data_IF_087991177990
#
_entry.id   IF_087991177990
#
_cell.length_a   1.000
_cell.length_b   1.000
_cell.length_c   1.000
_cell.angle_alpha   90.00
_cell.angle_beta   90.00
_cell.angle_gamma   90.00
#
_symmetry.space_group_name_H-M   'P 1'
#
loop_
_entity.id
_entity.type
_entity.pdbx_description
1 polymer ?
#
# COMPACT_ATOMS: atom_id res chain seq x y z
N UNK A 1 -0.83 40.36 8.76
CA UNK A 1 -2.03 39.65 8.60
C UNK A 1 -1.21 37.72 9.09
N UNK A 2 -1.74 37.13 10.05
CA UNK A 2 -1.31 35.54 10.22
C UNK A 2 -1.89 34.78 9.82
N UNK A 3 -1.76 34.44 8.76
CA UNK A 3 -2.37 32.74 8.49
C UNK A 3 -2.56 32.11 9.33
N UNK A 4 -3.33 31.75 9.78
CA UNK A 4 -3.25 30.55 10.56
C UNK A 4 -2.98 29.29 10.06
N UNK A 5 -2.36 28.17 10.48
CA UNK A 5 -2.45 27.75 9.82
C UNK A 5 -3.84 26.79 10.04
N UNK A 6 -4.33 26.40 8.41
CA UNK A 6 -5.54 25.61 8.11
C UNK A 6 -5.32 24.42 9.25
N UNK A 7 -6.50 24.70 9.72
CA UNK A 7 -6.78 23.07 10.86
C UNK A 7 -7.20 22.45 9.77
N UNK A 8 -6.39 21.36 9.46
CA UNK A 8 -6.91 20.35 8.31
C UNK A 8 -7.93 19.76 8.84
N UNK A 9 -8.78 19.34 8.40
CA UNK A 9 -10.29 18.73 8.36
C UNK A 9 -9.84 17.33 8.81
N UNK A 10 -10.57 16.65 9.96
CA UNK A 10 -10.46 15.01 10.32
C UNK A 10 -10.95 14.60 8.84
N UNK A 11 -9.82 13.67 8.41
CA UNK A 11 -10.21 12.96 7.29
C UNK A 11 -10.50 11.06 7.40
N UNK A 12 -11.85 10.91 7.26
CA UNK A 12 -12.50 9.69 7.45
C UNK A 12 -11.73 8.24 6.77
N UNK A 13 -11.49 7.32 6.70
CA UNK A 13 -11.20 6.55 5.96
C UNK A 13 -11.65 6.00 4.87
N UNK A 14 -13.21 6.39 5.26
CA UNK A 14 -13.91 6.49 3.75
C UNK A 14 -13.59 7.61 2.54
N UNK A 15 -12.97 8.52 3.22
CA UNK A 15 -12.52 10.16 2.38
C UNK A 15 -11.76 10.06 1.78
N UNK A 16 -10.60 8.98 2.76
CA UNK A 16 -9.57 8.65 2.55
C UNK A 16 -9.16 7.96 1.12
N UNK A 17 -10.13 7.11 1.69
CA UNK A 17 -10.71 5.86 0.25
C UNK A 17 -11.19 6.75 -1.34
N UNK A 18 -11.74 7.48 -0.96
CA UNK A 18 -12.03 8.16 -2.10
C UNK A 18 -11.20 8.89 -2.87
N UNK A 19 -10.15 9.88 -2.17
CA UNK A 19 -8.62 10.00 -2.61
C UNK A 19 -7.84 9.56 -3.36
N UNK A 20 -7.83 8.23 -3.01
CA UNK A 20 -6.80 7.08 -2.88
C UNK A 20 -7.59 6.85 -4.34
N UNK A 21 -9.02 6.07 -4.87
CA UNK A 21 -9.70 6.09 -6.25
C UNK A 21 -9.65 7.26 -7.12
N UNK A 22 -8.92 8.21 -6.63
CA UNK A 22 -9.19 9.61 -7.34
C UNK A 22 -8.93 9.59 -8.95
N UNK A 23 -9.91 9.89 -9.88
CA UNK A 23 -9.51 9.84 -11.35
C UNK A 23 -10.09 8.31 -12.21
N UNK A 24 -10.65 7.35 -11.28
CA UNK A 24 -11.14 6.19 -11.45
C UNK A 24 -12.50 5.71 -11.11
N UNK A 25 -13.08 5.25 -12.32
CA UNK A 25 -14.61 4.68 -12.05
C UNK A 25 -14.79 3.43 -12.08
N UNK A 26 -14.05 2.55 -12.09
CA UNK A 26 -13.57 1.26 -12.55
C UNK A 26 -13.09 0.54 -11.27
N UNK A 27 -12.45 -1.02 -11.72
CA UNK A 27 -12.00 -1.79 -10.45
C UNK A 27 -11.16 -1.37 -9.50
N UNK A 28 -10.20 0.01 -10.18
CA UNK A 28 -9.71 0.59 -8.87
C UNK A 28 -10.54 1.29 -7.86
N UNK A 29 -11.61 1.66 -8.08
CA UNK A 29 -12.29 2.01 -6.87
C UNK A 29 -13.09 1.28 -6.19
N UNK A 30 -13.37 0.13 -6.54
CA UNK A 30 -14.22 -0.63 -6.51
C UNK A 30 -12.56 -2.04 -5.04
N UNK A 31 -11.68 -2.03 -6.04
CA UNK A 31 -10.27 -2.12 -4.52
C UNK A 31 -10.16 -1.13 -3.53
N UNK A 32 -10.61 0.11 -3.86
CA UNK A 32 -10.18 0.78 -2.57
C UNK A 32 -11.30 1.04 -1.81
N UNK A 33 -12.55 0.88 -2.08
CA UNK A 33 -13.85 0.88 -1.55
C UNK A 33 -13.80 -0.52 -0.32
N UNK A 34 -13.45 -1.86 -1.37
CA UNK A 34 -13.13 -2.67 -0.40
C UNK A 34 -12.22 -3.38 0.32
N UNK A 35 -10.69 -2.63 0.26
CA UNK A 35 -9.61 -2.35 1.19
C UNK A 35 -10.12 -1.57 2.37
N UNK A 36 -11.05 -0.84 2.19
CA UNK A 36 -11.76 0.30 3.46
C UNK A 36 -12.29 -0.33 4.56
N UNK A 37 -13.45 -1.44 3.56
CA UNK A 37 -14.22 -2.37 4.41
C UNK A 37 -13.07 -3.11 5.27
N UNK A 38 -12.30 -4.01 4.66
CA UNK A 38 -11.47 -5.07 5.36
C UNK A 38 -10.46 -4.62 6.54
N UNK A 39 -10.00 -3.02 6.46
CA UNK A 39 -9.55 -2.24 7.14
C UNK A 39 -10.02 -1.80 8.54
N UNK A 40 -11.22 -1.36 8.06
CA UNK A 40 -12.50 -1.16 9.53
C UNK A 40 -12.98 -2.00 9.74
N UNK A 41 -13.15 -3.15 9.34
CA UNK A 41 -13.55 -4.65 10.21
C UNK A 41 -12.45 -4.91 11.31
N UNK A 42 -11.72 -5.26 10.63
CA UNK A 42 -10.10 -5.70 11.62
C UNK A 42 -10.02 -4.57 12.79
N UNK A 43 -10.30 -3.60 13.01
CA UNK A 43 -10.57 -2.81 14.29
C UNK A 43 -8.69 -2.12 14.58
N UNK A 44 -8.21 -2.10 14.08
CA UNK A 44 -6.75 -1.10 13.44
C UNK A 44 -6.84 0.25 13.09
N UNK A 45 -8.12 0.63 12.49
CA UNK A 45 -8.07 2.03 12.23
C UNK A 45 -8.78 3.04 13.44
N UNK A 46 -7.75 4.22 13.51
CA UNK A 46 -8.42 5.25 14.19
C UNK A 46 -9.55 6.04 13.56
N UNK A 47 -10.74 6.10 13.72
CA UNK A 47 -11.40 6.78 12.71
C UNK A 47 -11.20 8.78 12.48
N UNK A 48 -9.86 9.21 13.36
CA UNK A 48 -9.81 10.35 13.00
C UNK A 48 -8.46 10.09 12.38
N UNK A 49 -7.94 10.67 10.91
CA UNK A 49 -6.89 9.72 10.18
C UNK A 49 -5.89 11.70 10.66
N UNK A 50 -5.94 12.05 11.55
CA UNK A 50 -4.98 13.50 11.79
C UNK A 50 -3.64 13.29 11.57
N UNK A 51 -2.89 13.00 10.29
CA UNK A 51 -1.41 13.03 10.36
C UNK A 51 -0.63 11.64 10.00
N UNK A 52 -0.85 10.80 10.58
CA UNK A 52 -0.77 9.05 10.54
C UNK A 52 0.16 8.60 9.15
N UNK A 53 1.50 9.00 8.76
CA UNK A 53 1.86 8.17 7.45
C UNK A 53 1.73 6.64 7.14
N UNK A 54 1.90 6.04 8.70
CA UNK A 54 1.56 4.39 8.69
C UNK A 54 0.30 3.97 8.03
N UNK A 55 -1.22 4.69 8.29
CA UNK A 55 -2.42 4.54 7.96
C UNK A 55 -2.23 4.62 6.27
N UNK A 56 -1.69 5.80 5.83
CA UNK A 56 -1.76 6.20 4.30
C UNK A 56 -1.03 4.95 3.58
N UNK A 57 0.30 4.27 4.39
CA UNK A 57 1.01 3.64 3.63
C UNK A 57 -0.01 2.06 3.56
N UNK A 58 -0.50 1.89 5.03
CA UNK A 58 -1.33 0.32 5.26
C UNK A 58 -2.48 0.56 3.83
N UNK A 59 -3.62 1.62 4.23
CA UNK A 59 -4.44 2.08 3.05
C UNK A 59 -3.87 1.56 1.41
N UNK A 60 -3.31 2.35 1.10
CA UNK A 60 -2.44 1.82 -0.27
C UNK A 60 -2.26 0.47 -0.51
N UNK A 61 -1.26 -0.03 0.63
CA UNK A 61 -0.74 -1.24 -0.03
C UNK A 61 -2.24 -2.41 0.58
N UNK A 62 -3.02 -2.13 1.25
CA UNK A 62 -4.39 -2.65 1.24
C UNK A 62 -4.93 -2.49 0.00
N UNK A 63 -5.21 -1.36 -0.38
CA UNK A 63 -5.96 -0.99 -1.55
C UNK A 63 -4.87 -1.72 -3.00
N UNK A 64 -3.96 -1.64 -3.07
CA UNK A 64 -2.85 -2.20 -4.04
C UNK A 64 -3.30 -4.03 -4.10
N UNK A 65 -3.39 -4.57 -2.93
CA UNK A 65 -3.29 -5.94 -2.63
C UNK A 65 -4.83 -6.74 -3.08
N UNK A 66 -5.43 -6.07 -2.73
CA UNK A 66 -6.98 -6.07 -3.47
C UNK A 66 -7.49 -5.88 -4.23
N UNK A 67 -6.67 -4.84 -5.33
CA UNK A 67 -6.98 -4.76 -6.97
C UNK A 67 -5.64 -5.77 -7.13
N UNK A 68 -4.77 -6.41 -7.11
CA UNK A 68 -3.98 -6.98 -7.73
C UNK A 68 -4.34 -8.86 -7.62
N UNK A 69 -5.10 -8.92 -6.59
CA UNK A 69 -5.83 -10.38 -6.26
C UNK A 69 -7.17 -10.27 -6.93
N UNK A 70 -7.29 -9.19 -7.25
CA UNK A 70 -9.12 -9.51 -7.41
C UNK A 70 -9.11 -9.16 -9.42
N UNK A 71 -8.03 -9.08 -9.93
CA UNK A 71 -7.70 -9.20 -11.36
C UNK A 71 -7.82 -10.65 -11.14
N UNK A 72 -7.40 -12.03 -10.70
CA UNK A 72 -7.95 -13.30 -11.38
C UNK A 72 -9.03 -13.80 -10.90
N UNK A 73 -10.09 -13.19 -10.11
CA UNK A 73 -11.09 -13.12 -9.24
C UNK A 73 -12.69 -13.00 -9.96
N UNK A 74 -13.31 -14.44 -10.32
CA UNK A 74 -14.45 -13.95 -10.92
C UNK A 74 -15.41 -12.82 -10.59
N UNK A 75 -15.10 -12.36 -9.64
CA UNK A 75 -15.70 -11.50 -8.96
C UNK A 75 -15.28 -10.03 -8.88
N UNK A 76 -13.68 -9.81 -9.33
CA UNK A 76 -13.00 -8.80 -9.11
C UNK A 76 -12.70 -8.38 -8.05
N UNK A 77 -12.35 -7.01 -7.93
CA UNK A 77 -11.69 -6.63 -6.62
C UNK A 77 -12.55 -6.78 -5.34
N UNK A 78 -14.22 -6.58 -5.57
CA UNK A 78 -14.80 -6.47 -4.29
C UNK A 78 -15.26 -8.06 -3.67
N UNK A 79 -14.63 -9.23 -4.45
CA UNK A 79 -14.60 -10.05 -3.99
C UNK A 79 -14.01 -10.57 -3.19
N UNK A 80 -12.25 -9.83 -2.92
CA UNK A 80 -11.74 -10.52 -2.23
C UNK A 80 -11.80 -10.63 -0.91
N UNK A 81 -11.28 -11.35 -0.39
CA UNK A 81 -11.33 -11.55 1.52
C UNK A 81 -10.45 -11.48 2.30
N UNK A 82 -10.32 -10.77 3.56
CA UNK A 82 -9.43 -11.23 4.33
C UNK A 82 -8.64 -12.45 4.25
N UNK A 83 -9.12 -13.44 4.38
CA UNK A 83 -8.56 -14.96 4.35
C UNK A 83 -8.09 -14.91 2.70
N UNK A 84 -8.32 -14.74 1.80
CA UNK A 84 -7.77 -14.64 0.71
C UNK A 84 -6.42 -13.92 0.29
N UNK A 85 -6.54 -12.53 1.19
CA UNK A 85 -5.14 -12.01 1.41
C UNK A 85 -4.21 -12.60 2.28
N UNK A 86 -4.56 -13.24 3.27
CA UNK A 86 -3.77 -13.76 4.80
C UNK A 86 -3.20 -15.17 3.80
N UNK A 87 -3.86 -15.74 3.16
CA UNK A 87 -3.28 -17.10 2.45
C UNK A 87 -2.04 -16.80 1.30
N UNK A 88 -2.40 -15.69 0.36
CA UNK A 88 -1.38 -15.33 -0.80
C UNK A 88 -0.38 -14.82 0.03
N UNK A 89 -0.43 -14.06 1.24
CA UNK A 89 0.85 -13.58 2.48
C UNK A 89 1.42 -14.62 3.34
N UNK A 90 1.01 -15.28 3.40
CA UNK A 90 1.21 -16.41 4.58
C UNK A 90 2.76 -17.14 4.81
N UNK A 91 2.76 -17.51 3.84
CA UNK A 91 4.02 -18.01 3.58
C UNK A 91 5.02 -17.27 3.75
N UNK A 92 4.73 -16.47 3.37
CA UNK A 92 6.07 -14.68 2.58
C UNK A 92 6.13 -14.04 4.17
N UNK A 93 4.96 -13.89 5.29
CA UNK A 93 5.02 -12.95 6.28
C UNK A 93 6.09 -13.49 7.27
N UNK A 94 6.03 -15.04 7.62
CA UNK A 94 7.59 -15.61 8.58
C UNK A 94 8.71 -14.63 8.09
N UNK A 95 9.37 -14.69 6.27
CA UNK A 95 10.50 -14.59 5.87
C UNK A 95 10.67 -13.11 5.93
N UNK A 96 9.60 -11.96 6.17
CA UNK A 96 9.59 -10.59 6.39
C UNK A 96 9.48 -10.52 7.66
N UNK A 97 9.34 -11.11 8.82
CA UNK A 97 9.40 -11.47 10.42
C UNK A 97 10.91 -11.80 10.46
N UNK A 98 11.85 -12.27 9.41
CA UNK A 98 12.65 -12.92 9.93
C UNK A 98 13.95 -11.62 10.21
N UNK A 99 14.65 -11.98 11.36
CA UNK A 99 16.03 -11.02 11.85
C UNK A 99 17.57 -11.04 10.84
N UNK A 100 17.46 -11.91 10.00
CA UNK A 100 18.17 -11.98 8.76
C UNK A 100 17.70 -11.44 7.82
N UNK A 101 18.59 -9.82 7.87
CA UNK A 101 18.49 -9.17 6.80
C UNK A 101 18.45 -9.75 5.43
N UNK A 102 18.96 -10.74 5.12
CA UNK A 102 19.28 -10.95 3.43
C UNK A 102 18.33 -11.92 2.93
N UNK A 103 17.46 -12.81 4.10
CA UNK A 103 16.53 -13.12 4.01
C UNK A 103 15.04 -12.40 3.72
N UNK A 104 15.52 -11.43 4.53
CA UNK A 104 14.04 -10.73 4.66
C UNK A 104 14.50 -9.63 3.35
N UNK A 105 15.02 -8.96 2.66
CA UNK A 105 15.64 -8.41 1.14
C UNK A 105 15.17 -9.41 0.44
N UNK A 106 15.08 -10.91 -0.10
CA UNK A 106 15.07 -11.88 -0.49
C UNK A 106 13.66 -11.93 -0.75
N UNK A 107 12.94 -11.99 0.45
CA UNK A 107 11.33 -11.80 0.57
C UNK A 107 10.55 -11.05 -0.01
N UNK A 108 11.34 -9.16 0.61
CA UNK A 108 10.44 -8.35 -0.01
C UNK A 108 10.45 -8.35 -1.73
N UNK A 109 11.91 -8.56 -2.42
CA UNK A 109 11.93 -8.40 -3.86
C UNK A 109 11.20 -9.39 -4.93
N UNK A 110 10.52 -10.67 -3.55
CA UNK A 110 9.91 -11.53 -4.38
C UNK A 110 8.27 -11.47 -4.85
N UNK A 111 7.98 -10.44 -3.16
CA UNK A 111 6.85 -10.06 -3.30
C UNK A 111 6.71 -8.97 -3.95
N UNK A 112 7.26 -7.94 -4.00
CA UNK A 112 7.56 -6.81 -5.10
C UNK A 112 7.10 -7.53 -6.50
N UNK A 113 8.47 -8.59 -7.11
CA UNK A 113 8.17 -8.82 -8.42
C UNK A 113 6.76 -9.84 -8.73
N UNK A 114 6.11 -10.27 -7.37
CA UNK A 114 4.87 -11.17 -7.14
C UNK A 114 3.12 -9.62 -7.76
N UNK A 115 3.44 -9.02 -6.94
CA UNK A 115 3.15 -7.46 -6.96
C UNK A 115 2.87 -6.90 -8.19
N UNK A 116 3.67 -6.75 -9.52
CA UNK A 116 3.99 -6.29 -10.29
C UNK A 116 3.10 -7.22 -11.40
N UNK A 117 3.86 -8.52 -11.06
CA UNK A 117 3.31 -9.81 -12.14
C UNK A 117 1.79 -9.49 -11.82
N UNK A 118 1.46 -9.58 -10.89
CA UNK A 118 -0.63 -9.15 -10.87
C UNK A 118 -0.84 -7.81 -11.40
N UNK A 119 -0.45 -6.91 -11.18
CA UNK A 119 -0.80 -6.30 -11.93
C UNK A 119 -0.57 -5.64 -13.34
N UNK A 120 0.27 -6.22 -13.91
CA UNK A 120 0.18 -6.45 -15.21
C UNK A 120 -0.58 -7.82 -15.72
N UNK A 121 -1.15 -8.59 -15.03
CA UNK A 121 -2.15 -9.26 -15.33
C UNK A 121 -3.25 -8.41 -15.35
N UNK A 122 -3.42 -7.65 -14.73
CA UNK A 122 -4.55 -6.30 -14.44
C UNK A 122 -4.39 -5.39 -15.83
N UNK A 123 -3.42 -5.49 -16.35
CA UNK A 123 -3.14 -4.57 -17.26
C UNK A 123 -2.75 -2.99 -17.21
N UNK A 124 -1.78 -3.40 -15.98
CA UNK A 124 -0.94 -2.25 -15.52
C UNK A 124 0.83 -2.74 -15.47
N UNK A 125 1.61 -2.35 -16.47
CA UNK A 125 3.31 -2.18 -16.03
C UNK A 125 3.65 -1.24 -15.19
N UNK A 126 3.67 -1.79 -14.33
CA UNK A 126 4.21 -1.18 -12.52
C UNK A 126 6.00 -1.95 -12.75
N UNK A 127 6.11 -0.42 -12.32
CA UNK A 127 8.03 -0.29 -12.48
C UNK A 127 8.15 -0.87 -10.99
N UNK A 128 9.86 -1.37 -11.47
CA UNK A 128 10.44 -1.66 -9.85
C UNK A 128 11.25 -0.80 -9.11
N UNK A 129 11.40 -0.77 -7.86
CA UNK A 129 12.42 0.61 -7.41
C UNK A 129 11.57 1.55 -7.31
N UNK A 130 12.98 2.72 -7.36
CA UNK A 130 12.84 3.83 -7.26
C UNK A 130 12.21 4.31 -8.90
N UNK A 131 11.05 5.01 -8.74
CA UNK A 131 10.98 5.41 -9.95
C UNK A 131 10.89 7.14 -10.40
N UNK A 132 11.49 7.89 -9.56
CA UNK A 132 12.22 9.25 -9.63
C UNK A 132 11.28 10.27 -9.90
N UNK A 133 10.43 10.33 -9.30
CA UNK A 133 9.16 11.28 -9.40
C UNK A 133 8.60 11.19 -10.62
N UNK A 134 9.52 10.57 -12.46
CA UNK A 134 8.47 10.86 -13.49
C UNK A 134 7.06 9.83 -13.80
N UNK A 135 6.60 9.87 -12.65
CA UNK A 135 5.34 8.63 -12.78
C UNK A 135 4.18 9.33 -11.83
N UNK A 136 4.41 10.47 -11.71
CA UNK A 136 3.21 10.81 -10.72
C UNK A 136 2.41 12.33 -11.37
N UNK A 137 2.21 12.01 -12.90
CA UNK A 137 1.34 12.42 -13.88
C UNK A 137 0.12 12.46 -13.65
N UNK A 138 -0.61 13.62 -13.63
CA UNK A 138 -2.45 13.42 -13.74
C UNK A 138 -2.56 12.11 -14.65
N UNK A 139 -1.96 11.75 -15.53
CA UNK A 139 -2.12 10.78 -16.70
C UNK A 139 -2.11 9.60 -16.43
N UNK A 140 -1.19 9.25 -15.27
CA UNK A 140 -0.71 7.83 -14.90
C UNK A 140 -2.19 6.91 -14.03
N UNK A 141 -2.46 5.89 -14.18
CA UNK A 141 -3.67 5.16 -13.96
C UNK A 141 -3.58 5.88 -12.12
N UNK A 142 -4.83 5.48 -11.70
CA UNK A 142 -4.27 6.24 -10.27
C UNK A 142 -3.91 4.78 -9.43
N UNK A 143 -4.16 3.26 -9.46
CA UNK A 143 -3.39 2.18 -8.98
C UNK A 143 -2.09 2.40 -9.40
N UNK A 144 -1.54 3.01 -10.42
CA UNK A 144 0.31 2.90 -10.29
C UNK A 144 0.82 3.91 -9.69
N UNK A 145 0.07 5.16 -9.65
CA UNK A 145 0.32 6.06 -9.00
C UNK A 145 0.54 5.60 -7.02
N UNK A 146 -0.55 4.86 -6.54
CA UNK A 146 -0.72 4.20 -5.13
C UNK A 146 0.37 3.06 -5.05
N UNK A 147 0.84 2.55 -5.86
CA UNK A 147 2.14 1.88 -6.01
C UNK A 147 3.09 2.21 -6.31
N UNK A 148 3.70 3.41 -7.33
CA UNK A 148 4.53 4.43 -7.21
C UNK A 148 4.80 4.84 -5.67
N UNK A 149 3.76 5.14 -4.72
CA UNK A 149 3.86 5.63 -3.44
C UNK A 149 4.35 5.18 -2.53
N UNK A 150 4.40 3.76 -2.90
CA UNK A 150 4.85 2.88 -2.14
C UNK A 150 6.30 2.39 -2.35
N UNK A 151 6.63 2.30 -3.26
CA UNK A 151 8.05 1.89 -4.15
C UNK A 151 9.04 2.94 -4.66
N UNK A 152 8.60 4.33 -4.66
CA UNK A 152 9.35 5.72 -4.90
C UNK A 152 10.24 6.42 -3.29
N UNK A 153 11.45 6.61 -3.73
CA UNK A 153 11.91 6.87 -2.66
C UNK A 153 11.72 8.33 -2.35
N UNK A 154 11.21 9.30 -2.81
CA UNK A 154 11.35 10.61 -2.09
C UNK A 154 10.24 11.17 -1.55
N UNK A 155 10.28 10.84 -0.24
CA UNK A 155 10.25 12.09 1.09
C UNK A 155 11.08 11.51 1.95
N UNK A 156 11.85 12.76 2.09
CA UNK A 156 13.05 13.35 3.09
C UNK A 156 12.52 12.38 4.79
N UNK A 157 13.37 11.34 5.31
CA UNK A 157 12.34 10.94 6.59
C UNK A 157 12.83 12.16 7.46
N UNK A 158 11.42 12.48 8.17
CA UNK A 158 11.73 13.23 9.51
C UNK A 158 13.02 12.41 10.32
N UNK A 159 13.75 13.60 10.01
CA UNK A 159 15.21 13.74 10.74
C UNK A 159 16.06 12.42 11.00
N UNK A 160 17.01 12.27 10.09
CA UNK A 160 18.19 11.34 10.53
C UNK A 160 19.51 11.78 9.98
N UNK A 161 19.82 12.55 10.90
CA UNK A 161 21.55 13.06 10.73
C UNK A 161 22.69 11.86 10.90
N UNK A 162 22.32 10.50 9.90
CA UNK A 162 22.87 9.52 10.46
C UNK A 162 23.11 9.40 8.67
N UNK A 163 24.36 9.72 8.24
CA UNK A 163 24.77 9.00 7.13
C UNK A 163 24.63 7.65 6.86
N UNK A 164 24.46 6.84 6.15
CA UNK A 164 24.71 5.29 5.86
C UNK A 164 24.36 5.48 4.04
N UNK A 165 25.56 4.80 3.53
CA UNK A 165 24.83 4.58 2.90
C UNK A 165 24.81 2.56 1.98
N UNK A 166 23.41 2.75 2.28
CA UNK A 166 22.61 1.27 2.07
C UNK A 166 21.68 1.58 1.18
N UNK A 167 21.64 1.44 -0.02
CA UNK A 167 20.24 1.33 -0.77
C UNK A 167 19.08 0.77 -0.42
N UNK A 168 18.31 1.20 0.50
CA UNK A 168 16.98 0.66 1.34
C UNK A 168 15.87 0.34 0.18
N UNK A 169 15.86 -0.90 -0.08
CA UNK A 169 14.32 -0.97 -1.29
C UNK A 169 12.97 -0.11 -0.67
N UNK A 170 11.96 0.64 -0.95
CA UNK A 170 11.29 1.71 -0.98
C UNK A 170 10.66 1.48 0.67
N UNK A 171 10.91 2.40 1.58
CA UNK A 171 10.70 1.81 3.34
C UNK A 171 8.88 2.08 2.96
N UNK A 172 8.45 2.52 2.80
CA UNK A 172 6.83 2.22 2.80
C UNK A 172 6.34 0.51 1.86
N UNK A 173 7.13 -0.02 1.47
CA UNK A 173 6.55 -1.53 0.64
C UNK A 173 6.67 -2.23 1.66
N UNK A 174 7.68 -2.56 2.39
CA UNK A 174 8.76 -3.35 3.92
C UNK A 174 7.28 -2.74 4.44
N UNK A 175 7.73 -1.55 4.82
CA UNK A 175 6.26 -1.30 6.03
C UNK A 175 5.01 -1.78 5.77
N UNK A 176 4.23 -1.41 4.65
CA UNK A 176 3.13 -1.43 4.33
C UNK A 176 2.87 -3.08 3.90
N UNK A 177 3.39 -4.06 4.06
CA UNK A 177 3.65 -5.45 3.99
C UNK A 177 3.55 -6.02 5.40
N UNK A 178 4.62 -5.51 6.15
CA UNK A 178 4.53 -6.08 7.50
C UNK A 178 2.86 -5.33 8.35
N UNK A 179 2.32 -4.24 7.83
CA UNK A 179 1.09 -3.54 8.53
C UNK A 179 0.07 -4.38 8.11
N UNK A 180 0.32 -5.06 6.34
CA UNK A 180 -0.48 -5.85 5.86
C UNK A 180 -0.29 -7.32 6.65
N UNK A 181 0.31 -7.57 6.87
CA UNK A 181 0.62 -8.60 7.86
C UNK A 181 -0.43 -8.70 9.36
N UNK A 182 0.15 -7.70 9.57
CA UNK A 182 -0.71 -7.44 11.44
C UNK A 182 -2.27 -7.14 11.13
N UNK A 183 -2.62 -7.20 10.34
CA UNK A 183 -3.88 -6.72 9.44
C UNK A 183 -4.42 -8.43 9.65
N UNK A 184 -3.42 -9.27 9.00
CA UNK A 184 -4.35 -10.34 8.21
C UNK A 184 -3.98 -11.25 9.93
N UNK A 185 -3.23 -10.64 10.76
CA UNK A 185 -2.82 -12.26 12.07
C UNK A 185 -4.14 -12.02 13.05
N UNK A 186 -4.85 -10.75 13.36
CA UNK A 186 -5.58 -10.34 15.01
C UNK A 186 -6.52 -11.76 14.88
N UNK A 187 -7.08 -12.63 13.51
CA UNK A 187 -7.68 -13.75 14.28
C UNK A 187 -7.22 -15.02 13.09
N UNK A 188 -6.74 -15.64 13.66
CA UNK A 188 -5.78 -16.82 13.28
C UNK A 188 -5.81 -17.40 15.04
#
# INVERSE_FOLDING_TARGET
MTNAPAVLAPTTLADRMTRLAAGDRGPWQVACARAGELVAERGRWRELVGTDPGQDILTAMVAVAVYALGAGEPGGPGAVTAEGISSWFADRAEALASRDHETRRAALAALEGELISMLAAAGHDAPRGRVGGRWLGPDVAPVLRAWASLVDWTATPPNDDGGSETAWLGPHLEFGLLCLHGLVRVRA
#
